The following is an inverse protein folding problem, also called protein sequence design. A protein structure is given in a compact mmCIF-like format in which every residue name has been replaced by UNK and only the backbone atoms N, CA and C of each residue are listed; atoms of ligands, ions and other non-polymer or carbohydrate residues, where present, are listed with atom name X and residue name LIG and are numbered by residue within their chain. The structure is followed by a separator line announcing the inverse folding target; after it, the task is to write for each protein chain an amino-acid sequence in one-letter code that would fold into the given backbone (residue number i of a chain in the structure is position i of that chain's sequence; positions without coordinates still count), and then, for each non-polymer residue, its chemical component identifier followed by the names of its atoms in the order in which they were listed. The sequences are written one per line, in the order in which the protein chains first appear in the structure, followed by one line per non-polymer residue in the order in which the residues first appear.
data_IF_706676443647
#
_entry.id   IF_706676443647
#
_cell.length_a   1.000
_cell.length_b   1.000
_cell.length_c   1.000
_cell.angle_alpha   90.00
_cell.angle_beta   90.00
_cell.angle_gamma   90.00
#
_symmetry.space_group_name_H-M   'P 1'
#
loop_
_entity.id
_entity.type
_entity.pdbx_description
1 polymer ?
#
# COMPACT_ATOMS: atom_id res chain seq x y z
N UNK A 1 29.90 -25.97 -18.58
CA UNK A 1 29.20 -26.33 -18.04
C UNK A 1 28.03 -26.15 -16.74
N UNK A 2 27.24 -25.33 -17.58
CA UNK A 2 26.17 -24.89 -16.64
C UNK A 2 25.58 -26.31 -15.27
N UNK A 3 25.57 -26.11 -14.26
CA UNK A 3 23.39 -26.21 -13.64
C UNK A 3 22.98 -24.86 -13.12
N UNK A 4 21.47 -24.71 -13.48
CA UNK A 4 20.79 -24.38 -13.68
C UNK A 4 19.84 -24.54 -12.23
N UNK A 5 19.40 -23.40 -11.50
CA UNK A 5 18.49 -23.90 -10.65
C UNK A 5 18.89 -24.16 -9.17
N UNK A 6 18.04 -23.56 -8.06
CA UNK A 6 16.88 -23.07 -7.29
C UNK A 6 16.95 -22.23 -6.73
N UNK A 7 16.03 -21.30 -7.03
CA UNK A 7 14.56 -20.56 -6.32
C UNK A 7 15.00 -20.56 -4.90
N UNK A 8 14.80 -20.14 -4.39
CA UNK A 8 14.93 -20.48 -2.56
C UNK A 8 13.14 -20.12 -2.62
N UNK A 9 12.57 -20.91 -2.21
CA UNK A 9 10.81 -20.51 -1.75
C UNK A 9 11.10 -21.02 0.34
N UNK A 10 10.93 -20.02 0.57
CA UNK A 10 10.81 -20.20 1.90
C UNK A 10 11.19 -19.78 3.20
N UNK A 11 11.67 -18.43 3.05
CA UNK A 11 11.50 -17.49 4.09
C UNK A 11 9.89 -17.62 4.81
N UNK A 12 9.75 -18.73 5.90
CA UNK A 12 8.77 -18.50 6.71
C UNK A 12 9.18 -17.54 7.73
N UNK A 13 8.67 -16.47 7.36
CA UNK A 13 9.16 -15.32 8.80
C UNK A 13 7.86 -15.36 9.68
N UNK A 14 8.10 -16.37 10.54
CA UNK A 14 7.08 -16.81 11.89
C UNK A 14 7.34 -15.90 13.19
N UNK A 15 6.90 -14.30 12.57
CA UNK A 15 7.10 -13.66 13.86
C UNK A 15 5.69 -12.31 13.05
N UNK A 16 4.80 -12.75 12.42
CA UNK A 16 3.45 -12.05 12.72
C UNK A 16 3.00 -11.52 13.72
N UNK A 17 3.84 -10.88 14.74
CA UNK A 17 2.81 -10.35 16.02
C UNK A 17 1.27 -9.96 15.13
N UNK A 18 0.57 -9.97 16.30
CA UNK A 18 -1.07 -9.85 15.37
C UNK A 18 -0.43 -8.06 15.32
N UNK A 19 -0.34 -7.74 14.22
CA UNK A 19 -0.41 -6.14 14.20
C UNK A 19 -2.39 -6.42 14.50
N UNK A 20 -2.53 -5.47 15.40
CA UNK A 20 -4.02 -4.95 16.09
C UNK A 20 -4.98 -5.13 14.88
N UNK A 21 -6.52 -5.78 15.42
CA UNK A 21 -7.78 -5.33 14.27
C UNK A 21 -7.43 -4.38 13.67
N UNK A 22 -6.70 -3.08 13.09
CA UNK A 22 -7.05 -2.01 12.80
C UNK A 22 -5.34 -1.58 11.78
N UNK A 23 -4.36 -2.95 11.83
CA UNK A 23 -2.77 -2.21 11.23
C UNK A 23 -3.45 -2.57 10.04
N UNK A 24 -2.90 -1.81 8.96
CA UNK A 24 -2.92 -2.10 7.70
C UNK A 24 -1.21 -2.21 6.83
N UNK A 25 -1.26 -3.32 6.01
CA UNK A 25 -0.12 -3.54 5.45
C UNK A 25 -0.40 -2.88 3.78
N UNK A 26 0.60 -2.06 3.09
CA UNK A 26 0.78 -2.24 2.16
C UNK A 26 2.34 -1.71 1.39
N UNK A 27 2.26 -2.78 -0.03
CA UNK A 27 3.61 -2.63 -0.80
C UNK A 27 3.68 -1.02 -1.13
N UNK A 28 4.79 -0.51 -0.25
CA UNK A 28 5.46 0.72 -0.51
C UNK A 28 6.26 0.88 -1.64
N UNK A 29 6.46 -0.49 -2.36
CA UNK A 29 7.18 0.02 -3.77
C UNK A 29 6.17 0.07 -4.93
N UNK A 30 4.87 0.06 -4.84
CA UNK A 30 3.62 0.36 -5.53
C UNK A 30 3.21 1.51 -5.61
N UNK A 31 3.42 1.89 -3.91
CA UNK A 31 3.08 3.47 -3.95
C UNK A 31 4.22 4.71 -4.46
N UNK A 32 5.54 4.03 -3.94
CA UNK A 32 6.73 4.83 -5.11
C UNK A 32 6.65 4.83 -6.61
N UNK A 33 6.15 3.65 -7.09
CA UNK A 33 6.05 3.79 -8.64
C UNK A 33 5.02 4.53 -9.19
N UNK A 34 3.95 4.85 -8.24
CA UNK A 34 2.92 5.80 -8.96
C UNK A 34 3.08 6.94 -8.50
N UNK A 35 4.45 8.07 -7.52
CA UNK A 35 4.96 8.67 -7.08
C UNK A 35 5.75 9.52 -8.38
N UNK A 36 6.46 7.99 -9.09
CA UNK A 36 8.10 8.08 -10.31
C UNK A 36 8.92 8.45 -9.04
N UNK A 37 8.98 7.86 -8.25
CA UNK A 37 10.38 7.58 -7.30
C UNK A 37 11.10 6.18 -6.92
N UNK A 38 11.82 6.42 -6.26
CA UNK A 38 12.74 4.65 -6.03
C UNK A 38 11.61 4.17 -4.88
N UNK A 39 11.28 3.05 -4.46
CA UNK A 39 11.25 2.38 -3.01
C UNK A 39 11.79 3.02 -2.14
N UNK A 40 13.14 2.80 -2.41
CA UNK A 40 14.13 3.06 -1.01
C UNK A 40 14.42 4.67 -0.86
N UNK A 41 13.37 5.48 -1.69
CA UNK A 41 13.71 7.14 -1.83
C UNK A 41 12.67 7.23 -1.04
N UNK A 42 11.73 6.45 -1.37
CA UNK A 42 10.21 6.48 -0.84
C UNK A 42 10.08 6.54 0.56
N UNK A 43 11.02 5.24 1.11
CA UNK A 43 10.68 4.36 2.63
C UNK A 43 11.82 5.43 3.49
N UNK A 44 12.83 5.88 2.33
CA UNK A 44 13.74 7.01 3.58
C UNK A 44 12.62 8.04 3.69
N UNK A 45 12.00 9.07 2.65
CA UNK A 45 10.83 9.67 3.13
C UNK A 45 10.04 9.34 4.00
N UNK A 46 9.20 8.64 4.02
CA UNK A 46 8.72 8.03 5.26
C UNK A 46 8.98 8.12 6.53
N UNK A 47 10.48 7.55 6.60
CA UNK A 47 11.11 7.48 8.01
C UNK A 47 11.51 8.91 8.32
N UNK A 48 11.94 10.00 7.26
CA UNK A 48 11.62 11.56 7.32
C UNK A 48 10.65 11.75 8.15
N UNK A 49 9.65 11.45 7.77
CA UNK A 49 8.25 12.16 8.01
C UNK A 49 7.96 13.45 7.10
N UNK A 50 8.42 13.19 5.94
CA UNK A 50 8.14 14.41 4.73
C UNK A 50 6.89 13.41 3.89
N UNK A 51 6.79 12.07 3.99
CA UNK A 51 5.62 11.76 3.76
C UNK A 51 4.73 11.28 4.21
N UNK A 52 3.25 11.87 4.08
CA UNK A 52 1.90 11.88 4.77
C UNK A 52 1.10 10.59 4.52
N UNK A 53 0.67 10.06 5.35
CA UNK A 53 -0.71 9.07 5.02
C UNK A 53 -1.64 9.46 5.50
N UNK A 54 -3.00 9.76 5.35
CA UNK A 54 -4.37 9.32 5.99
C UNK A 54 -5.16 7.46 5.38
N UNK A 55 -5.21 7.22 6.71
CA UNK A 55 -6.23 5.88 6.41
C UNK A 55 -7.68 6.42 6.80
N UNK A 56 -8.55 5.68 5.84
CA UNK A 56 -9.70 5.72 5.91
C UNK A 56 -10.36 4.81 5.86
N UNK A 57 -11.10 4.27 7.15
CA UNK A 57 -11.85 2.59 7.12
C UNK A 57 -13.48 2.80 6.69
N UNK A 58 -13.76 1.86 5.41
CA UNK A 58 -14.94 1.75 5.04
C UNK A 58 -16.01 1.20 6.36
N UNK A 59 -17.41 1.72 6.22
CA UNK A 59 -18.23 0.98 7.02
C UNK A 59 -19.23 0.63 6.43
N UNK A 60 -20.13 0.37 7.00
CA UNK A 60 -21.68 -0.27 6.06
C UNK A 60 -20.95 -1.24 4.75
N UNK A 61 -21.43 -0.66 3.67
CA UNK A 61 -21.41 -1.28 2.46
C UNK A 61 -19.78 -1.32 1.99
N UNK A 62 -18.91 -0.17 2.54
CA UNK A 62 -17.81 -0.47 2.30
C UNK A 62 -17.04 -1.50 3.69
N UNK A 63 -17.44 -1.97 4.09
CA UNK A 63 -16.56 -2.76 5.47
C UNK A 63 -15.48 -3.34 5.03
N UNK A 64 -14.44 -3.38 5.57
CA UNK A 64 -13.06 -4.14 4.70
C UNK A 64 -12.57 -3.22 3.48
N UNK A 65 -13.41 -2.56 3.08
CA UNK A 65 -12.31 -1.00 2.25
C UNK A 65 -11.65 0.05 2.68
N UNK A 66 -10.33 0.33 2.31
CA UNK A 66 -9.01 1.51 2.65
C UNK A 66 -9.49 1.86 2.02
N UNK A 67 -9.23 3.66 1.88
CA UNK A 67 -8.99 4.77 1.38
C UNK A 67 -7.95 5.14 1.61
N UNK A 68 -6.79 5.34 1.13
CA UNK A 68 -5.53 5.64 1.64
C UNK A 68 -4.95 6.99 0.78
N UNK A 69 -4.49 7.91 1.23
CA UNK A 69 -4.02 9.23 1.09
C UNK A 69 -2.53 9.46 1.49
N UNK A 70 -1.74 9.43 0.06
CA UNK A 70 -0.57 10.07 0.24
C UNK A 70 0.06 11.14 0.00
N UNK A 71 0.41 12.29 1.01
CA UNK A 71 0.82 13.03 0.56
C UNK A 71 2.61 13.49 0.07
N UNK A 72 2.91 13.86 -0.51
CA UNK A 72 4.60 14.25 -0.81
C UNK A 72 4.95 15.08 -1.44
N UNK A 73 5.63 16.28 -1.28
CA UNK A 73 5.77 17.05 -2.36
C UNK A 73 5.08 18.03 -3.05
N UNK A 74 3.97 18.15 -2.26
CA UNK A 74 2.84 18.90 -2.48
C UNK A 74 1.84 18.41 -3.43
N UNK A 75 2.42 16.70 -4.18
CA UNK A 75 1.39 15.70 -4.94
C UNK A 75 0.84 14.94 -3.61
N UNK A 76 -0.20 14.77 -4.33
CA UNK A 76 -1.30 13.69 -3.30
C UNK A 76 -1.66 12.54 -4.50
N UNK A 77 -1.70 11.47 -3.91
CA UNK A 77 -2.41 10.30 -4.76
C UNK A 77 -3.11 9.51 -3.76
N UNK A 78 -4.27 9.16 -4.24
CA UNK A 78 -5.51 8.39 -3.63
C UNK A 78 -5.13 6.55 -3.83
N UNK A 79 -5.40 5.72 -2.97
CA UNK A 79 -6.24 4.56 -3.05
C UNK A 79 -7.17 3.76 -2.83
N UNK A 80 -7.20 3.07 -3.65
CA UNK A 80 -8.41 1.76 -2.59
C UNK A 80 -7.58 1.17 -2.43
N UNK A 81 -7.84 -0.43 -1.27
CA UNK A 81 -7.48 -1.31 -0.95
C UNK A 81 -9.10 -2.38 -0.53
N UNK A 82 -9.00 -2.97 -1.40
CA UNK A 82 -10.45 -3.57 -1.00
C UNK A 82 -9.74 -4.73 -0.08
N UNK A 83 -11.07 -5.68 0.76
CA UNK A 83 -10.83 -6.68 1.04
C UNK A 83 -9.67 -7.97 0.62
N UNK A 84 -9.90 -7.55 -0.60
CA UNK A 84 -8.91 -9.07 -1.12
C UNK A 84 -7.62 -8.32 -1.17
N UNK A 85 -6.61 -7.16 -0.60
CA UNK A 85 -5.53 -6.83 -0.69
C UNK A 85 -5.10 -6.33 -1.97
N UNK A 86 -5.98 -6.19 -2.86
CA UNK A 86 -5.42 -5.35 -3.96
C UNK A 86 -4.62 -4.20 -4.17
N UNK A 87 -4.31 -3.26 -3.87
CA UNK A 87 -4.12 -1.69 -4.25
C UNK A 87 -4.64 -1.35 -5.36
N UNK A 88 -4.94 -0.29 -5.32
CA UNK A 88 -5.73 0.16 -6.76
C UNK A 88 -5.22 1.69 -6.75
N UNK A 89 -4.75 2.80 -7.49
CA UNK A 89 -4.89 4.04 -7.87
C UNK A 89 -6.43 4.67 -8.05
N UNK A 90 -7.05 5.50 -7.15
CA UNK A 90 -8.16 5.81 -7.41
C UNK A 90 -7.90 6.82 -8.20
N UNK A 91 -8.94 6.69 -9.11
CA UNK A 91 -9.59 7.81 -10.34
C UNK A 91 -9.85 9.05 -9.71
N UNK A 92 -9.44 10.59 -10.07
CA UNK A 92 -9.97 11.45 -9.42
C UNK A 92 -11.46 10.97 -9.58
N UNK A 93 -12.30 10.55 -10.32
CA UNK A 93 -13.80 10.54 -10.70
C UNK A 93 -14.40 9.47 -9.91
N UNK A 94 -13.22 8.64 -9.17
CA UNK A 94 -14.14 7.49 -8.31
C UNK A 94 -14.48 7.18 -6.82
N UNK A 95 -15.33 9.22 -6.76
CA UNK A 95 -15.91 9.31 -5.63
C UNK A 95 -17.43 8.51 -5.90
N UNK A 96 -17.31 7.15 -5.53
CA UNK A 96 -18.36 6.15 -5.67
C UNK A 96 -19.28 6.18 -6.83
N UNK A 97 -18.98 5.22 -7.50
CA UNK A 97 -20.03 4.68 -8.85
C UNK A 97 -21.02 4.24 -7.52
N UNK A 98 -22.14 3.84 -7.50
CA UNK A 98 -23.26 3.51 -7.06
C UNK A 98 -24.00 2.47 -8.39
N UNK A 99 -23.48 0.98 -8.07
CA UNK A 99 -24.92 0.25 -8.74
C UNK A 99 -26.21 0.29 -8.55
#
# INVERSE_FOLDING_TARGET
MKPTADLVPGAVMDDARPAGDDDLEVDGAQIAQAFGIPAAFFIAEMRRGNVHATVERGIDADIGHYRLTFRYRGRSLRFHLPPDGALSLASPNDFCAPE
#
